data_IF_017702233387
#
_entry.id   IF_017702233387
#
_cell.length_a   1.000
_cell.length_b   1.000
_cell.length_c   1.000
_cell.angle_alpha   90.00
_cell.angle_beta   90.00
_cell.angle_gamma   90.00
#
_symmetry.space_group_name_H-M   'P 1'
#
loop_
_entity.id
_entity.type
_entity.pdbx_description
1 polymer ?
#
# COMPACT_ATOMS: atom_id res chain seq x y z
N UNK A 1 47.15 2.53 80.54
CA UNK A 1 46.85 2.53 79.15
C UNK A 1 46.15 2.07 78.16
N UNK A 2 44.83 2.80 77.94
CA UNK A 2 43.91 2.14 77.51
C UNK A 2 43.63 2.63 75.66
N UNK A 3 44.22 1.32 75.04
CA UNK A 3 43.79 1.47 73.40
C UNK A 3 42.57 0.97 73.07
N UNK A 4 41.40 1.55 72.87
CA UNK A 4 40.36 1.03 72.66
C UNK A 4 40.53 1.37 70.86
N UNK A 5 41.25 0.50 69.77
CA UNK A 5 41.18 0.36 68.62
C UNK A 5 39.70 -0.03 68.12
N UNK A 6 39.07 1.36 67.08
CA UNK A 6 38.01 1.37 67.10
C UNK A 6 37.13 0.39 65.73
N UNK A 7 36.58 -0.45 65.74
CA UNK A 7 36.51 -1.76 65.21
C UNK A 7 35.46 -0.99 64.30
N UNK A 8 35.91 -1.17 62.58
CA UNK A 8 34.54 -0.90 61.70
C UNK A 8 33.77 -1.66 61.53
N UNK A 9 32.24 -0.89 61.49
CA UNK A 9 31.89 -2.30 61.76
C UNK A 9 31.13 -2.18 60.46
N UNK A 10 31.19 -3.65 60.44
CA UNK A 10 30.59 -4.25 58.72
C UNK A 10 30.10 -3.87 58.12
N UNK A 11 28.30 -2.90 58.71
CA UNK A 11 27.22 -2.01 57.92
C UNK A 11 28.16 -0.75 57.22
N UNK A 12 29.37 -0.23 57.94
CA UNK A 12 29.53 0.90 57.65
C UNK A 12 30.83 0.60 56.18
N UNK A 13 31.16 -0.35 56.09
CA UNK A 13 31.99 -0.92 54.90
C UNK A 13 30.97 -1.37 53.78
N UNK A 14 29.74 -1.74 53.68
CA UNK A 14 28.56 -2.18 53.05
C UNK A 14 27.86 -0.62 52.45
N UNK A 15 27.74 0.94 53.50
CA UNK A 15 27.34 2.00 53.55
C UNK A 15 27.49 2.22 52.22
N UNK A 16 29.57 2.08 52.58
CA UNK A 16 30.16 3.29 51.73
C UNK A 16 30.10 2.53 50.11
N UNK A 17 29.71 1.48 49.82
CA UNK A 17 29.64 0.91 48.24
C UNK A 17 28.35 0.91 47.92
N UNK A 18 27.15 1.37 48.90
CA UNK A 18 25.95 1.46 48.41
C UNK A 18 25.43 2.65 47.47
N UNK A 19 26.35 3.86 47.49
CA UNK A 19 25.87 5.02 46.62
C UNK A 19 26.74 4.60 45.87
N UNK A 20 27.96 4.09 45.26
CA UNK A 20 28.68 3.29 44.10
C UNK A 20 27.16 2.47 43.07
N UNK A 21 26.83 2.06 44.10
CA UNK A 21 25.44 1.09 43.42
C UNK A 21 24.58 1.47 42.97
N UNK A 22 23.98 2.27 43.94
CA UNK A 22 22.75 3.27 43.37
C UNK A 22 22.74 4.05 42.04
N UNK A 23 23.95 4.41 42.37
CA UNK A 23 24.40 5.35 41.14
C UNK A 23 24.57 4.45 39.60
N UNK A 24 25.42 3.09 39.65
CA UNK A 24 25.16 2.65 38.09
C UNK A 24 23.99 2.18 38.23
N UNK A 25 22.82 1.55 39.11
CA UNK A 25 21.77 0.96 38.92
C UNK A 25 20.67 2.33 38.33
N UNK A 26 21.06 3.41 38.66
CA UNK A 26 20.00 4.70 38.21
C UNK A 26 20.81 4.83 37.02
N UNK A 27 21.73 4.81 36.25
CA UNK A 27 22.22 4.84 34.74
C UNK A 27 21.57 4.00 33.85
N UNK A 28 22.07 2.19 34.58
CA UNK A 28 21.74 1.80 33.87
C UNK A 28 19.99 1.20 34.13
N UNK A 29 19.46 1.83 34.13
CA UNK A 29 17.89 2.01 34.17
C UNK A 29 17.65 2.89 33.46
N UNK A 30 17.99 4.84 33.51
CA UNK A 30 17.96 5.81 32.93
C UNK A 30 18.67 4.89 31.23
N UNK A 31 19.00 3.99 31.07
CA UNK A 31 19.85 3.62 29.76
C UNK A 31 18.68 3.20 28.82
N UNK A 32 17.92 2.43 29.84
CA UNK A 32 17.15 1.24 29.59
C UNK A 32 15.35 1.54 29.19
N UNK A 33 14.96 2.55 29.65
CA UNK A 33 13.73 3.29 29.35
C UNK A 33 14.70 4.18 28.39
N UNK A 34 15.40 5.13 28.21
CA UNK A 34 15.83 5.65 27.29
C UNK A 34 15.81 5.14 25.80
N UNK A 35 16.52 4.02 25.90
CA UNK A 35 16.20 2.60 24.71
C UNK A 35 14.73 2.54 24.13
N UNK A 36 13.97 2.14 25.20
CA UNK A 36 12.66 1.83 24.87
C UNK A 36 12.43 2.79 24.56
N UNK A 37 12.33 4.29 25.44
CA UNK A 37 11.63 5.24 24.51
C UNK A 37 12.03 5.79 23.20
N UNK A 38 13.06 5.87 22.43
CA UNK A 38 13.73 6.16 21.18
C UNK A 38 13.20 4.73 20.55
N UNK A 39 12.99 3.98 21.09
CA UNK A 39 12.49 2.65 20.25
C UNK A 39 10.64 2.98 20.20
N UNK A 40 10.16 3.30 20.53
CA UNK A 40 8.49 4.19 20.74
C UNK A 40 8.67 4.81 19.79
N UNK A 41 9.77 5.84 19.35
CA UNK A 41 9.59 7.16 19.19
C UNK A 41 9.75 6.38 17.19
N UNK A 42 10.95 6.06 17.51
CA UNK A 42 11.45 5.66 16.11
C UNK A 42 9.80 4.78 15.25
N UNK A 43 9.32 3.81 16.06
CA UNK A 43 8.03 3.31 16.05
C UNK A 43 7.05 4.31 15.42
N UNK A 44 7.01 4.97 16.26
CA UNK A 44 5.76 5.71 15.88
C UNK A 44 6.05 6.78 14.63
N UNK A 45 7.41 7.23 14.68
CA UNK A 45 7.70 7.82 13.18
C UNK A 45 7.51 7.18 11.88
N UNK A 46 7.46 5.89 12.10
CA UNK A 46 7.52 4.81 10.76
C UNK A 46 6.48 5.12 10.69
N UNK A 47 5.42 4.66 11.53
CA UNK A 47 3.65 4.41 11.29
C UNK A 47 3.23 6.05 10.93
N UNK A 48 4.03 7.30 11.09
CA UNK A 48 3.64 8.22 10.76
C UNK A 48 4.15 8.71 9.08
N UNK A 49 4.95 8.26 8.78
CA UNK A 49 5.78 7.90 7.44
C UNK A 49 4.74 7.16 6.60
N UNK A 50 4.28 5.97 6.67
CA UNK A 50 3.86 4.49 5.84
C UNK A 50 2.32 5.52 6.10
N UNK A 51 1.97 5.70 7.02
CA UNK A 51 0.43 6.36 6.55
C UNK A 51 0.40 7.88 5.70
N UNK A 52 1.31 8.50 6.16
CA UNK A 52 1.38 9.88 5.60
C UNK A 52 2.10 9.50 3.92
N UNK A 53 2.66 8.60 3.78
CA UNK A 53 2.80 8.42 2.14
C UNK A 53 1.57 7.26 1.62
N UNK A 54 1.36 6.89 2.54
CA UNK A 54 0.58 5.45 1.43
C UNK A 54 -1.18 5.82 1.58
N UNK A 55 -1.43 7.26 1.96
CA UNK A 55 -3.11 7.43 2.60
C UNK A 55 -3.61 7.82 0.70
N UNK A 56 -2.58 8.03 0.01
CA UNK A 56 -3.09 8.26 -1.36
C UNK A 56 -3.91 7.48 -2.48
N UNK A 57 -3.17 5.98 -1.66
CA UNK A 57 -3.56 5.01 -2.44
C UNK A 57 -5.03 4.56 -2.11
N UNK A 58 -5.82 5.29 -1.28
CA UNK A 58 -6.95 4.52 -0.81
C UNK A 58 -7.83 5.57 -2.10
N UNK A 59 -7.65 6.86 -2.54
CA UNK A 59 -8.15 7.20 -3.42
C UNK A 59 -7.77 6.90 -4.95
N UNK A 60 -8.91 6.88 -5.56
CA UNK A 60 -8.09 6.55 -7.00
C UNK A 60 -8.97 7.41 -8.07
N UNK A 61 -8.52 8.21 -9.09
CA UNK A 61 -8.75 8.35 -10.27
C UNK A 61 -9.24 7.81 -11.43
N UNK A 62 -10.81 8.36 -11.56
CA UNK A 62 -10.94 7.87 -12.75
C UNK A 62 -11.74 8.74 -13.25
N UNK A 63 -11.70 8.35 -14.84
CA UNK A 63 -12.20 9.20 -16.21
C UNK A 63 -12.99 8.52 -16.91
N UNK A 64 -14.29 9.29 -16.75
CA UNK A 64 -15.72 8.91 -17.62
C UNK A 64 -15.58 9.04 -19.06
N UNK A 65 -15.85 8.03 -19.84
CA UNK A 65 -15.51 7.49 -21.71
C UNK A 65 -17.01 6.98 -21.55
N UNK A 66 -17.35 7.37 -22.98
CA UNK A 66 -18.47 7.13 -23.57
C UNK A 66 -18.36 6.06 -24.89
N UNK A 67 -18.07 5.12 -24.28
CA UNK A 67 -17.97 3.56 -24.67
C UNK A 67 -18.75 2.86 -25.67
N UNK A 68 -18.68 3.47 -27.38
CA UNK A 68 -19.66 2.37 -27.97
C UNK A 68 -19.32 1.01 -27.95
N UNK A 69 -20.47 -0.27 -27.34
CA UNK A 69 -20.04 -1.11 -27.59
C UNK A 69 -20.27 -1.73 -28.84
N UNK A 70 -19.38 -1.84 -29.82
CA UNK A 70 -19.71 -2.18 -31.41
C UNK A 70 -19.82 -3.49 -31.60
N UNK A 71 -20.62 -4.19 -31.92
CA UNK A 71 -20.61 -5.61 -32.41
C UNK A 71 -20.09 -6.15 -33.54
N UNK A 72 -19.64 -5.04 -34.33
CA UNK A 72 -18.49 -5.82 -34.92
C UNK A 72 -17.01 -6.12 -34.16
N UNK A 73 -16.61 -5.39 -33.32
CA UNK A 73 -15.45 -5.67 -32.82
C UNK A 73 -15.99 -6.82 -31.15
N UNK A 74 -16.94 -6.97 -30.96
CA UNK A 74 -17.76 -7.50 -29.65
C UNK A 74 -18.40 -8.62 -30.37
N UNK A 75 -17.80 -9.75 -30.83
CA UNK A 75 -18.68 -11.00 -31.48
C UNK A 75 -18.67 -12.28 -30.67
N UNK A 76 -20.51 -12.18 -30.39
CA UNK A 76 -20.75 -12.73 -29.22
C UNK A 76 -20.09 -14.10 -28.68
N UNK A 77 -19.61 -14.85 -30.02
CA UNK A 77 -18.78 -16.32 -29.52
C UNK A 77 -17.59 -15.71 -29.10
N UNK A 78 -16.99 -14.94 -29.07
CA UNK A 78 -15.35 -14.87 -29.03
C UNK A 78 -15.25 -13.66 -28.11
N UNK A 79 -16.42 -13.28 -26.91
CA UNK A 79 -16.82 -12.13 -26.07
C UNK A 79 -15.35 -11.92 -25.69
N UNK A 80 -14.89 -13.24 -24.82
CA UNK A 80 -13.90 -12.72 -23.56
C UNK A 80 -12.34 -12.79 -24.48
N UNK A 81 -12.38 -12.64 -25.44
CA UNK A 81 -11.06 -12.94 -26.23
C UNK A 81 -11.04 -11.39 -27.36
N UNK A 82 -12.26 -10.44 -27.06
CA UNK A 82 -11.85 -9.19 -28.15
C UNK A 82 -11.35 -8.41 -27.63
N UNK A 83 -10.67 -7.19 -29.03
CA UNK A 83 -10.22 -6.10 -28.61
C UNK A 83 -10.49 -5.33 -27.95
N UNK A 84 -10.56 -5.36 -26.04
CA UNK A 84 -11.48 -4.12 -25.37
C UNK A 84 -10.75 -2.96 -25.48
N UNK A 85 -9.25 -2.94 -25.85
CA UNK A 85 -8.55 -1.59 -26.03
C UNK A 85 -8.94 -0.87 -27.09
N UNK A 86 -9.13 -1.77 -28.19
CA UNK A 86 -9.78 -0.92 -29.22
C UNK A 86 -10.97 -0.04 -28.75
N UNK A 87 -11.67 -0.37 -28.12
CA UNK A 87 -12.95 0.59 -27.58
C UNK A 87 -12.84 1.72 -26.82
N UNK A 88 -12.04 1.29 -25.78
CA UNK A 88 -11.30 2.21 -25.12
C UNK A 88 -10.75 3.19 -26.11
N UNK A 89 -9.35 3.30 -27.30
CA UNK A 89 -8.89 3.93 -28.78
C UNK A 89 -9.84 4.82 -29.15
N UNK A 90 -10.89 3.90 -29.19
CA UNK A 90 -12.28 4.70 -30.26
C UNK A 90 -12.87 5.69 -29.32
N UNK A 91 -13.52 5.48 -28.21
CA UNK A 91 -13.83 6.42 -27.56
C UNK A 91 -12.85 7.58 -26.96
N UNK A 92 -11.95 7.61 -26.63
CA UNK A 92 -10.62 8.62 -26.85
C UNK A 92 -10.70 9.51 -27.98
N UNK A 93 -10.49 8.82 -28.82
CA UNK A 93 -10.32 9.16 -30.55
C UNK A 93 -11.48 10.36 -31.26
N UNK A 94 -12.99 9.75 -30.20
CA UNK A 94 -14.14 10.34 -30.35
C UNK A 94 -14.01 11.73 -29.55
N UNK A 95 -13.89 11.86 -28.58
CA UNK A 95 -13.71 13.26 -27.62
C UNK A 95 -12.67 13.93 -28.13
N UNK A 96 -11.15 13.41 -28.64
CA UNK A 96 -9.98 14.35 -29.31
C UNK A 96 -10.24 13.66 -30.44
N UNK A 97 -10.68 14.69 -31.53
CA UNK A 97 -10.96 13.95 -32.97
C UNK A 97 -10.03 15.21 -33.38
N UNK A 98 -9.31 16.21 -32.93
CA UNK A 98 -7.97 16.98 -33.54
C UNK A 98 -6.79 16.02 -33.03
N UNK A 99 -6.61 14.81 -32.37
CA UNK A 99 -5.66 13.98 -32.29
C UNK A 99 -5.00 13.04 -33.92
N UNK A 100 -4.46 13.43 -34.25
CA UNK A 100 -4.19 12.51 -35.85
C UNK A 100 -2.81 12.11 -35.54
N UNK A 101 -1.72 12.54 -34.74
CA UNK A 101 -0.08 12.08 -34.61
C UNK A 101 -0.13 10.66 -33.83
N UNK A 102 0.71 10.01 -34.60
CA UNK A 102 1.21 8.51 -33.89
C UNK A 102 1.62 8.32 -32.37
N UNK A 103 2.37 9.49 -32.08
CA UNK A 103 2.81 10.11 -30.66
C UNK A 103 2.25 10.28 -29.88
N UNK A 104 1.10 11.13 -30.45
CA UNK A 104 -0.11 11.96 -29.78
C UNK A 104 -0.83 10.63 -29.26
N UNK A 105 -1.22 10.07 -30.20
CA UNK A 105 -2.37 9.11 -29.90
C UNK A 105 -2.12 8.32 -28.61
N UNK A 106 -0.54 7.79 -29.03
CA UNK A 106 0.37 6.72 -27.84
C UNK A 106 -0.05 7.69 -26.38
N UNK A 107 0.37 9.02 -26.29
CA UNK A 107 -0.13 9.64 -25.37
C UNK A 107 -1.28 9.54 -24.32
N UNK A 108 -2.11 9.80 -25.38
CA UNK A 108 -3.76 10.10 -25.65
C UNK A 108 -4.19 9.10 -24.34
N UNK A 109 -4.09 7.70 -25.25
CA UNK A 109 -4.17 6.14 -25.14
C UNK A 109 -3.56 6.16 -23.38
N UNK A 110 -2.26 6.40 -23.36
CA UNK A 110 -1.94 6.36 -22.19
C UNK A 110 -1.93 6.62 -21.21
N UNK A 111 -3.20 7.80 -21.08
CA UNK A 111 -4.02 8.60 -20.00
C UNK A 111 -4.88 8.08 -19.10
N UNK A 112 -5.43 6.50 -19.45
CA UNK A 112 -6.23 5.80 -19.42
C UNK A 112 -5.59 4.26 -18.72
N UNK A 113 -5.74 3.73 -17.65
CA UNK A 113 -5.16 2.15 -17.38
C UNK A 113 -5.53 1.54 -18.12
N UNK A 114 -4.56 0.59 -18.19
CA UNK A 114 -5.06 -0.55 -19.43
C UNK A 114 -5.96 -1.77 -18.31
N UNK A 115 -6.15 -1.34 -17.49
CA UNK A 115 -7.14 -1.70 -16.54
C UNK A 115 -8.57 -1.57 -17.05
N UNK A 116 -8.69 -0.99 -18.17
CA UNK A 116 -9.95 0.00 -18.50
C UNK A 116 -10.50 -1.12 -19.18
N UNK A 117 -9.60 -2.13 -20.15
CA UNK A 117 -10.10 -2.92 -21.18
C UNK A 117 -10.69 -4.21 -20.38
N UNK A 118 -9.94 -4.86 -19.59
CA UNK A 118 -10.75 -5.78 -18.29
C UNK A 118 -12.07 -4.91 -17.92
N UNK A 119 -11.82 -3.88 -17.15
CA UNK A 119 -13.29 -3.68 -16.72
C UNK A 119 -14.44 -3.66 -17.84
N UNK A 120 -14.07 -3.00 -19.30
CA UNK A 120 -15.34 -3.21 -20.35
C UNK A 120 -15.29 -4.82 -20.68
N UNK A 121 -14.20 -5.69 -20.48
CA UNK A 121 -15.09 -7.09 -20.89
C UNK A 121 -15.50 -7.52 -20.14
N UNK A 122 -15.55 -7.34 -18.29
CA UNK A 122 -15.92 -8.10 -17.33
C UNK A 122 -17.82 -7.40 -17.60
N UNK A 123 -17.73 -5.91 -17.85
CA UNK A 123 -19.21 -5.54 -18.42
C UNK A 123 -19.76 -6.24 -18.96
N UNK A 124 -19.52 -6.26 -20.26
CA UNK A 124 -19.56 -6.96 -21.71
C UNK A 124 -20.38 -8.80 -21.54
N UNK A 125 -18.91 -8.87 -20.52
CA UNK A 125 -19.64 -10.55 -19.85
C UNK A 125 -20.27 -10.75 -18.79
N UNK A 126 -20.69 -9.53 -18.24
CA UNK A 126 -21.43 -9.74 -17.45
C UNK A 126 -23.01 -9.33 -17.30
N UNK A 127 -22.91 -8.42 -18.42
CA UNK A 127 -24.46 -7.78 -19.13
C UNK A 127 -24.33 -7.83 -20.62
N UNK A 128 -24.36 -8.77 -21.60
CA UNK A 128 -24.46 -8.56 -23.00
C UNK A 128 -25.15 -8.39 -23.92
N UNK A 129 -26.25 -7.34 -23.10
CA UNK A 129 -27.47 -6.69 -23.72
C UNK A 129 -26.76 -5.16 -24.15
N UNK A 130 -25.35 -4.97 -23.44
CA UNK A 130 -24.81 -3.49 -23.75
C UNK A 130 -24.31 -3.69 -25.31
N UNK A 131 -24.15 -4.63 -25.97
CA UNK A 131 -23.22 -4.68 -27.26
C UNK A 131 -24.53 -4.04 -28.18
N UNK A 132 -23.53 -2.90 -29.05
CA UNK A 132 -24.55 -2.54 -29.86
C UNK A 132 -24.74 -0.65 -29.09
N UNK A 133 -24.47 -0.68 -28.06
CA UNK A 133 -25.28 0.55 -27.52
C UNK A 133 -23.89 1.57 -26.99
N UNK A 134 -23.93 2.58 -26.79
CA UNK A 134 -22.98 3.57 -26.30
C UNK A 134 -23.22 3.86 -24.66
N UNK A 135 -22.49 3.82 -23.57
CA UNK A 135 -22.47 3.70 -22.37
C UNK A 135 -21.50 4.33 -21.78
N UNK A 136 -22.01 5.20 -20.41
CA UNK A 136 -21.05 6.00 -19.93
C UNK A 136 -20.27 5.42 -18.67
N UNK A 137 -19.29 5.06 -19.02
CA UNK A 137 -18.28 3.91 -18.31
C UNK A 137 -17.16 5.35 -17.65
N UNK A 138 -17.11 4.90 -15.81
CA UNK A 138 -16.09 5.37 -15.07
C UNK A 138 -14.63 4.06 -15.40
N UNK A 139 -13.63 4.65 -16.14
CA UNK A 139 -12.48 3.40 -16.41
C UNK A 139 -11.41 3.96 -15.46
N UNK A 140 -10.42 3.46 -14.82
CA UNK A 140 -9.27 3.93 -13.97
C UNK A 140 -8.25 4.84 -15.18
N UNK A 141 -7.80 6.08 -14.52
CA UNK A 141 -6.98 6.74 -14.71
C UNK A 141 -5.04 6.09 -14.76
N UNK A 142 -4.29 6.39 -15.76
CA UNK A 142 -3.08 5.72 -15.90
C UNK A 142 -2.66 6.27 -14.39
N UNK A 143 -1.78 5.76 -14.23
CA UNK A 143 -1.21 5.81 -12.81
C UNK A 143 -0.15 7.51 -12.28
N UNK A 144 0.77 7.86 -13.59
CA UNK A 144 0.77 9.22 -13.98
C UNK A 144 -0.20 10.14 -13.45
N UNK A 145 -1.12 10.05 -14.36
CA UNK A 145 -2.59 10.78 -14.30
C UNK A 145 -2.56 10.99 -12.99
N UNK A 146 -3.48 9.82 -12.14
CA UNK A 146 -3.61 9.70 -11.12
C UNK A 146 -2.87 10.40 -9.79
N UNK A 147 -1.62 10.40 -9.67
CA UNK A 147 -0.85 11.15 -8.82
C UNK A 147 -0.61 12.53 -9.34
N UNK A 148 -1.07 13.23 -10.53
CA UNK A 148 -1.10 14.39 -10.42
C UNK A 148 -1.88 15.30 -10.36
N UNK A 149 -3.26 14.13 -10.25
CA UNK A 149 -4.91 14.36 -9.76
C UNK A 149 -4.95 14.62 -8.65
N UNK A 150 -4.09 13.67 -7.65
CA UNK A 150 -3.67 14.08 -5.88
C UNK A 150 -2.62 14.40 -5.53
N UNK A 151 -1.85 15.45 -6.41
CA UNK A 151 -1.09 16.37 -6.16
C UNK A 151 0.36 15.97 -5.77
N UNK A 152 0.13 14.55 -6.06
CA UNK A 152 1.44 13.85 -5.76
C UNK A 152 2.87 14.41 -6.70
N UNK A 153 2.52 14.94 -7.75
CA UNK A 153 3.40 15.37 -9.05
C UNK A 153 3.38 16.75 -9.25
N UNK A 154 4.24 17.74 -9.25
CA UNK A 154 3.73 18.97 -9.35
C UNK A 154 3.68 19.70 -10.62
N UNK A 155 2.93 20.29 -10.81
CA UNK A 155 2.36 20.66 -12.31
C UNK A 155 3.22 21.65 -13.20
N UNK A 156 3.92 22.49 -12.16
CA UNK A 156 4.14 23.59 -12.43
C UNK A 156 6.22 23.62 -13.07
N UNK A 157 6.36 22.33 -12.92
CA UNK A 157 8.36 21.96 -13.07
C UNK A 157 8.03 21.84 -14.52
N UNK A 158 9.15 22.24 -15.53
CA UNK A 158 8.96 21.54 -16.90
C UNK A 158 8.87 20.15 -17.20
N UNK A 159 8.51 20.21 -18.40
CA UNK A 159 8.16 18.93 -19.43
C UNK A 159 9.32 17.83 -18.66
N UNK A 160 10.49 18.38 -19.11
CA UNK A 160 11.68 17.25 -19.14
C UNK A 160 11.93 16.85 -17.90
N UNK A 161 11.10 17.16 -16.63
CA UNK A 161 11.45 16.75 -15.58
C UNK A 161 9.81 15.96 -14.72
N UNK A 162 8.96 15.97 -15.54
CA UNK A 162 7.37 15.75 -15.22
C UNK A 162 7.60 14.60 -15.94
N UNK A 163 6.84 13.65 -15.94
CA UNK A 163 6.25 11.94 -16.31
C UNK A 163 5.09 12.01 -17.31
N UNK A 164 4.91 13.66 -17.44
CA UNK A 164 3.77 13.77 -18.53
C UNK A 164 3.66 14.60 -19.02
N UNK A 165 3.50 15.21 -20.73
CA UNK A 165 3.39 15.78 -21.33
C UNK A 165 2.84 17.33 -21.04
N UNK A 166 3.09 18.30 -21.38
CA UNK A 166 2.00 19.49 -21.18
C UNK A 166 0.23 19.43 -22.26
N UNK A 167 1.11 18.19 -23.46
CA UNK A 167 -0.25 17.58 -24.30
C UNK A 167 -1.23 17.20 -23.41
N UNK A 168 -0.76 16.31 -22.36
CA UNK A 168 -1.67 15.29 -21.81
C UNK A 168 -1.92 16.00 -20.33
N UNK A 169 -1.06 17.08 -20.04
CA UNK A 169 -1.77 18.38 -19.04
C UNK A 169 -3.24 18.53 -19.50
N UNK A 170 -3.04 19.25 -20.33
CA UNK A 170 -4.14 19.79 -21.48
C UNK A 170 -5.15 19.33 -21.50
N UNK A 171 -4.94 17.85 -22.23
CA UNK A 171 -6.52 16.90 -21.99
C UNK A 171 -6.89 16.76 -20.76
N UNK A 172 -6.28 16.62 -19.49
CA UNK A 172 -6.60 16.34 -18.63
C UNK A 172 -7.14 17.71 -17.76
N UNK A 173 -6.72 18.47 -18.08
CA UNK A 173 -7.21 20.13 -17.57
C UNK A 173 -8.85 19.96 -18.88
N UNK A 174 -9.11 20.02 -19.83
CA UNK A 174 -9.74 19.72 -20.48
C UNK A 174 -11.26 19.11 -20.09
N UNK A 175 -10.61 17.57 -19.92
CA UNK A 175 -11.62 16.71 -18.88
C UNK A 175 -11.66 16.71 -17.82
N UNK A 176 -11.27 17.72 -17.24
CA UNK A 176 -12.00 17.85 -15.72
C UNK A 176 -12.39 19.09 -15.43
N UNK A 177 -12.22 20.11 -16.74
CA UNK A 177 -13.78 21.23 -17.16
C UNK A 177 -14.95 20.45 -17.25
N UNK A 178 -14.94 19.41 -18.30
CA UNK A 178 -15.94 18.86 -18.70
C UNK A 178 -16.88 17.80 -17.87
N UNK A 179 -16.13 17.73 -16.52
CA UNK A 179 -16.84 17.09 -14.94
C UNK A 179 -15.86 15.66 -16.22
N UNK A 180 -15.58 15.33 -16.37
CA UNK A 180 -15.56 13.82 -16.63
C UNK A 180 -13.70 13.30 -15.92
N UNK A 181 -13.09 13.88 -14.97
CA UNK A 181 -12.48 13.15 -14.07
C UNK A 181 -13.07 13.43 -12.97
N UNK A 182 -12.88 12.19 -12.09
CA UNK A 182 -13.43 11.88 -10.45
C UNK A 182 -12.45 11.43 -9.55
N UNK A 183 -12.13 11.58 -8.27
CA UNK A 183 -11.10 10.65 -7.27
C UNK A 183 -12.04 10.11 -6.26
N UNK A 184 -12.43 8.85 -6.60
CA UNK A 184 -13.21 7.97 -5.96
C UNK A 184 -12.20 7.06 -4.98
N UNK A 185 -13.10 6.59 -3.59
CA UNK A 185 -12.85 5.77 -2.89
C UNK A 185 -12.48 3.96 -3.19
N UNK A 186 -11.05 3.82 -3.25
CA UNK A 186 -10.84 2.43 -3.62
C UNK A 186 -10.59 1.49 -2.92
N UNK A 187 -12.54 1.40 -3.51
CA UNK A 187 -12.35 -0.53 -2.78
C UNK A 187 -12.03 -1.36 -3.09
N UNK A 188 -11.46 -1.58 -4.50
CA UNK A 188 -10.54 -1.91 -5.56
C UNK A 188 -9.33 -2.91 -4.57
N UNK A 189 -8.27 -1.73 -4.21
CA UNK A 189 -7.36 -2.13 -2.94
C UNK A 189 -7.39 -3.01 -2.16
N UNK A 190 -8.61 -3.13 -1.61
CA UNK A 190 -8.94 -3.99 -0.51
C UNK A 190 -9.13 -5.43 -0.83
N UNK A 191 -9.76 -5.23 -2.19
CA UNK A 191 -10.22 -6.77 -2.91
C UNK A 191 -9.16 -7.35 -3.89
N UNK A 192 -8.32 -6.48 -4.62
CA UNK A 192 -7.74 -7.09 -5.28
C UNK A 192 -6.38 -7.57 -4.67
N UNK A 193 -5.56 -8.31 -5.75
CA UNK A 193 -4.15 -9.00 -5.20
C UNK A 193 -3.37 -7.42 -5.90
N UNK A 194 -1.78 -8.31 -6.04
CA UNK A 194 -0.75 -7.45 -6.80
C UNK A 194 -1.11 -7.31 -8.17
N UNK A 195 -0.70 -6.66 -8.83
CA UNK A 195 -0.71 -5.56 -10.22
C UNK A 195 0.92 -5.58 -10.48
N UNK A 196 1.10 -5.75 -11.65
CA UNK A 196 1.85 -4.57 -12.50
C UNK A 196 1.88 -3.29 -12.58
N UNK A 197 0.26 -3.21 -12.54
CA UNK A 197 -0.07 -1.63 -13.21
C UNK A 197 -0.09 -1.12 -11.44
N UNK A 198 0.39 -0.11 -10.55
CA UNK A 198 0.01 0.14 -9.60
C UNK A 198 -1.11 1.11 -8.79
N UNK A 199 -2.30 1.37 -9.95
CA UNK A 199 -3.66 1.70 -9.73
C UNK A 199 -4.41 0.61 -9.72
N UNK A 200 -4.46 -0.57 -10.03
CA UNK A 200 -5.08 -1.64 -9.98
C UNK A 200 -4.44 -2.75 -8.60
N UNK A 201 -3.26 -2.80 -8.10
CA UNK A 201 -2.76 -3.49 -6.92
C UNK A 201 -3.41 -3.06 -5.69
N UNK A 202 -3.42 -4.31 -5.28
CA UNK A 202 -4.15 -4.23 -3.51
C UNK A 202 -3.38 -5.39 -2.87
N UNK A 203 -3.79 -5.05 -1.80
CA UNK A 203 -2.72 -5.92 -0.74
C UNK A 203 -4.08 -7.62 -0.22
N UNK A 204 -5.06 -7.56 -1.20
CA UNK A 204 -5.78 -8.75 -0.05
C UNK A 204 -4.49 -10.14 -0.33
N UNK A 205 -3.99 -10.22 -1.64
CA UNK A 205 -2.89 -10.71 -1.60
C UNK A 205 -2.00 -11.21 -0.31
N UNK A 206 -1.07 -9.93 0.04
CA UNK A 206 -0.54 -9.65 1.65
C UNK A 206 -1.06 -10.08 2.71
N UNK A 207 -2.40 -9.61 2.83
CA UNK A 207 -3.00 -10.33 3.59
C UNK A 207 -3.06 -11.30 3.86
N UNK A 208 -3.97 -12.17 2.88
CA UNK A 208 -4.05 -13.65 3.00
C UNK A 208 -2.58 -14.43 2.87
N UNK A 209 -1.20 -13.87 3.10
CA UNK A 209 -0.27 -14.84 3.00
C UNK A 209 0.01 -14.13 4.51
N UNK A 210 0.05 -13.21 5.03
CA UNK A 210 0.40 -12.85 6.19
C UNK A 210 -0.81 -13.74 7.56
N UNK A 211 -1.93 -13.84 7.00
CA UNK A 211 -2.73 -14.82 7.66
C UNK A 211 -2.52 -16.01 7.90
N UNK A 212 -1.99 -16.81 6.70
CA UNK A 212 -1.25 -18.00 6.38
C UNK A 212 -0.45 -18.24 8.02
N UNK A 213 0.69 -17.06 6.91
CA UNK A 213 2.24 -17.33 8.02
C UNK A 213 1.39 -17.49 9.43
N UNK A 214 0.76 -16.69 10.34
CA UNK A 214 -0.01 -16.40 11.81
C UNK A 214 -0.38 -17.74 11.95
N UNK A 215 -1.43 -18.49 11.33
CA UNK A 215 -1.97 -19.86 11.29
C UNK A 215 -1.08 -20.79 11.56
N UNK A 216 -0.13 -20.76 10.45
CA UNK A 216 0.64 -22.22 10.55
C UNK A 216 1.59 -21.82 11.69
N UNK A 217 2.71 -20.91 11.89
CA UNK A 217 3.41 -20.56 13.22
C UNK A 217 2.14 -20.85 14.60
N UNK A 218 1.41 -20.51 14.45
CA UNK A 218 0.26 -20.69 15.97
C UNK A 218 0.35 -22.07 15.79
N UNK A 219 0.00 -22.93 14.62
CA UNK A 219 -0.43 -24.65 14.97
C UNK A 219 0.85 -25.13 14.76
N UNK A 220 1.71 -24.87 14.75
CA UNK A 220 3.44 -25.55 15.28
C UNK A 220 3.26 -24.89 16.50
N UNK A 221 3.58 -23.92 16.66
CA UNK A 221 4.58 -22.62 18.33
C UNK A 221 3.38 -23.78 19.66
N UNK A 222 2.17 -23.78 19.40
CA UNK A 222 1.48 -23.98 20.24
C UNK A 222 1.29 -25.50 20.93
N UNK A 223 1.34 -26.47 20.24
CA UNK A 223 1.24 -27.99 20.03
C UNK A 223 2.79 -27.95 20.71
N UNK A 224 3.93 -27.39 20.69
CA UNK A 224 5.24 -27.36 20.69
C UNK A 224 5.38 -27.26 22.32
N UNK A 225 5.00 -25.74 22.38
CA UNK A 225 4.96 -24.94 23.21
C UNK A 225 4.51 -26.01 24.76
N UNK A 226 2.97 -26.49 24.26
CA UNK A 226 2.31 -27.47 25.08
C UNK A 226 3.39 -28.63 25.47
N UNK A 227 3.84 -29.49 25.07
CA UNK A 227 4.37 -30.52 24.50
C UNK A 227 5.71 -30.01 26.02
N UNK A 228 6.67 -29.16 25.58
CA UNK A 228 7.51 -28.65 26.27
C UNK A 228 7.54 -28.08 27.76
N UNK A 229 6.09 -27.84 28.22
CA UNK A 229 5.51 -27.32 29.18
C UNK A 229 5.62 -28.53 30.21
N UNK A 230 4.48 -29.74 29.37
CA UNK A 230 4.41 -30.97 30.32
C UNK A 230 5.62 -31.76 30.58
N UNK A 231 6.82 -32.24 29.07
CA UNK A 231 7.63 -32.81 29.39
C UNK A 231 8.45 -31.80 30.54
N UNK A 232 8.72 -30.47 31.19
CA UNK A 232 9.31 -30.19 31.96
C UNK A 232 8.49 -30.17 33.29
N UNK A 233 7.29 -30.41 33.42
CA UNK A 233 6.59 -30.63 34.50
C UNK A 233 6.87 -32.25 35.06
N UNK A 234 6.76 -33.18 33.59
CA UNK A 234 6.45 -34.82 34.65
C UNK A 234 7.85 -35.17 34.23
N UNK A 235 9.11 -34.53 33.43
CA UNK A 235 10.03 -35.42 33.14
C UNK A 235 11.37 -34.54 33.67
N UNK A 236 11.49 -33.37 34.01
CA UNK A 236 12.72 -32.40 34.22
C UNK A 236 13.35 -33.08 35.74
N UNK A 237 14.41 -33.09 35.67
CA UNK A 237 15.35 -33.22 36.90
C UNK A 237 15.56 -31.90 37.69
N UNK A 238 15.62 -32.00 38.81
CA UNK A 238 15.62 -30.60 39.55
C UNK A 238 17.22 -30.44 39.64
N UNK A 239 17.64 -28.92 38.90
CA UNK A 239 18.85 -28.80 39.36
C UNK A 239 19.39 -27.41 39.25
N UNK A 240 20.34 -26.78 39.03
CA UNK A 240 20.28 -25.10 39.19
C UNK A 240 20.14 -24.63 37.91
N UNK A 241 20.34 -25.22 36.99
CA UNK A 241 19.44 -24.82 35.51
C UNK A 241 18.29 -25.23 35.18
N UNK A 242 17.41 -25.85 35.57
CA UNK A 242 16.22 -26.42 35.48
C UNK A 242 15.16 -26.38 36.61
#
# INVERSE_FOLDING_TARGET
>A
MTDQGTRVRTIDIVTQGLAKRYRAERRFRFYGLSAILVSIVVLALLFISIIGNGYTAFWQTRIRLDVTFDPEVLQRDTLANADYDALVRAALQKLFPEVQGRQERRQLNGMISSGAAYALRDMALGDPDIIGKTVSVWVFADDDIDMIVKGQFSREVSEENRRISDQQLAWLDRLTAEGRVEKKFNIIFFRSGDSREPEQAGIWGAVMGSFFTLVITLLLSFPIGVAAAVYLEEFAHKNRWT
#
